data_IF_548027479083
#
_entry.id   IF_548027479083
#
_cell.length_a   1.000
_cell.length_b   1.000
_cell.length_c   1.000
_cell.angle_alpha   90.00
_cell.angle_beta   90.00
_cell.angle_gamma   90.00
#
_symmetry.space_group_name_H-M   'P 1'
#
loop_
_entity.id
_entity.type
_entity.pdbx_description
1 polymer ?
#
# COMPACT_ATOMS: atom_id res chain seq x y z
N UNK A 1 -10.75 7.04 7.15
CA UNK A 1 -11.69 7.27 7.46
C UNK A 1 -12.37 7.44 6.39
N UNK A 2 -12.36 8.61 5.58
CA UNK A 2 -12.88 9.17 4.15
C UNK A 2 -13.09 7.98 3.00
N UNK A 3 -11.75 6.85 2.65
CA UNK A 3 -11.54 6.26 2.06
C UNK A 3 -12.57 5.34 1.96
N UNK A 4 -12.42 4.75 3.41
CA UNK A 4 -13.22 3.13 3.74
C UNK A 4 -14.66 3.56 3.56
N UNK A 5 -15.08 5.29 3.93
CA UNK A 5 -16.68 5.30 3.49
C UNK A 5 -17.11 5.39 2.16
N UNK A 6 -15.95 5.66 1.15
CA UNK A 6 -16.84 5.80 -0.19
C UNK A 6 -16.37 4.52 -1.04
N UNK A 7 -15.59 3.68 0.05
CA UNK A 7 -15.75 2.47 -0.51
C UNK A 7 -16.91 1.81 -0.52
N UNK A 8 -17.89 1.91 1.36
CA UNK A 8 -19.04 1.21 1.85
C UNK A 8 -19.66 2.33 0.43
N UNK A 9 -19.90 3.47 0.29
CA UNK A 9 -21.09 4.33 -0.11
C UNK A 9 -21.08 3.09 -1.94
N UNK A 10 -19.88 3.14 -2.17
CA UNK A 10 -20.04 2.45 -3.71
C UNK A 10 -19.97 1.46 -3.52
N UNK A 11 -20.19 0.44 -2.46
CA UNK A 11 -20.87 -1.50 -2.39
C UNK A 11 -22.41 -1.18 -1.97
N UNK A 12 -22.84 0.23 -1.41
CA UNK A 12 -24.35 0.00 -0.96
C UNK A 12 -24.92 0.61 -2.40
N UNK A 13 -24.45 0.80 -3.30
CA UNK A 13 -25.10 1.18 -4.63
C UNK A 13 -24.76 0.21 -5.49
N UNK A 14 -24.05 -0.83 -5.32
CA UNK A 14 -23.74 -2.30 -5.96
C UNK A 14 -24.46 -3.61 -5.89
N UNK A 15 -25.70 -3.04 -4.03
CA UNK A 15 -26.16 -4.02 -3.62
C UNK A 15 -25.50 -5.37 -2.67
N UNK A 16 -23.92 -4.77 -1.95
CA UNK A 16 -23.32 -5.93 -1.62
C UNK A 16 -22.96 -5.80 -0.05
N UNK A 17 -23.59 -6.03 0.40
CA UNK A 17 -23.62 -5.90 2.51
C UNK A 17 -22.30 -6.58 2.32
N UNK A 18 -20.51 -6.26 2.52
CA UNK A 18 -20.06 -6.63 3.39
C UNK A 18 -19.52 -6.03 4.65
N UNK A 19 -19.15 -6.96 5.70
CA UNK A 19 -18.20 -6.36 6.73
C UNK A 19 -17.72 -5.13 6.83
N UNK A 20 -17.61 -4.12 7.55
CA UNK A 20 -17.40 -2.86 7.42
C UNK A 20 -15.49 -3.13 7.47
N UNK A 21 -15.31 -4.06 8.42
CA UNK A 21 -13.57 -4.18 8.63
C UNK A 21 -12.57 -4.94 7.19
N UNK A 22 -13.84 -5.55 6.07
CA UNK A 22 -13.16 -5.87 4.83
C UNK A 22 -12.99 -4.47 3.81
N UNK A 23 -14.02 -3.42 4.19
CA UNK A 23 -13.48 -2.34 3.38
C UNK A 23 -12.52 -1.22 4.09
N UNK A 24 -12.35 -1.91 5.63
CA UNK A 24 -11.26 -1.17 5.93
C UNK A 24 -10.35 -1.32 5.54
N UNK A 25 -9.82 -2.83 5.64
CA UNK A 25 -9.34 -3.99 4.77
C UNK A 25 -9.11 -3.24 3.28
N UNK A 26 -9.58 -3.09 2.62
CA UNK A 26 -9.30 -3.23 1.14
C UNK A 26 -8.97 -1.74 0.84
N UNK A 27 -9.34 -0.89 1.56
CA UNK A 27 -8.87 0.75 1.65
C UNK A 27 -7.46 1.21 1.97
N UNK A 28 -7.00 -0.02 3.26
CA UNK A 28 -5.59 0.43 3.68
C UNK A 28 -4.98 -0.32 2.38
N UNK A 29 -5.24 -1.52 2.05
CA UNK A 29 -4.32 -1.87 0.98
C UNK A 29 -4.32 -0.94 0.22
N UNK A 30 -5.05 -0.63 -0.99
CA UNK A 30 -5.60 0.06 -1.59
C UNK A 30 -4.38 1.89 -1.52
N UNK A 31 -4.56 2.30 -0.41
CA UNK A 31 -3.86 3.29 0.30
C UNK A 31 -2.60 2.97 0.13
N UNK A 32 -1.87 2.07 0.14
CA UNK A 32 -0.35 1.18 0.61
C UNK A 32 0.29 1.10 -1.27
N UNK A 33 -0.54 0.62 -1.93
CA UNK A 33 -0.12 0.11 -3.27
C UNK A 33 -0.08 2.02 -4.17
N UNK A 34 -1.00 3.17 -3.62
CA UNK A 34 -1.12 4.16 -4.33
C UNK A 34 -0.02 5.17 -3.60
N UNK A 35 -0.15 5.10 -2.47
CA UNK A 35 1.04 5.89 -1.27
C UNK A 35 2.31 5.56 -1.65
N UNK A 36 2.57 4.27 -1.41
CA UNK A 36 3.91 3.31 -1.73
C UNK A 36 4.81 3.06 -3.07
N UNK A 37 4.01 2.79 -3.63
CA UNK A 37 4.22 1.99 -5.16
C UNK A 37 4.50 1.06 -4.72
N UNK A 38 3.72 -0.13 -3.97
CA UNK A 38 4.25 -1.35 -3.64
C UNK A 38 3.59 -1.99 -4.74
N UNK A 39 4.36 -3.04 -4.97
CA UNK A 39 3.39 -4.61 -6.10
C UNK A 39 2.47 -5.09 -4.84
N UNK A 40 1.48 -5.14 -5.47
CA UNK A 40 0.58 -6.37 -4.80
C UNK A 40 0.74 -7.12 -3.96
N UNK A 41 1.72 -8.27 -4.52
CA UNK A 41 2.29 -9.37 -3.26
C UNK A 41 3.10 -8.97 -2.11
N UNK A 42 3.86 -7.88 -2.68
CA UNK A 42 4.55 -7.46 -1.71
C UNK A 42 3.71 -6.28 -0.91
N UNK A 43 2.39 -5.60 -0.97
CA UNK A 43 2.06 -5.12 0.48
C UNK A 43 0.88 -6.11 0.87
N UNK A 44 0.85 -7.77 0.30
CA UNK A 44 -0.52 -8.45 1.13
C UNK A 44 1.13 -9.52 1.52
N UNK A 45 2.17 -9.40 1.67
CA UNK A 45 3.52 -10.27 2.07
C UNK A 45 4.23 -9.49 3.19
N UNK A 46 3.46 -8.42 3.51
CA UNK A 46 3.60 -7.58 4.90
C UNK A 46 3.29 -8.48 5.86
N UNK A 47 4.24 -8.54 7.38
CA UNK A 47 4.00 -9.00 8.18
C UNK A 47 3.39 -8.09 9.18
N UNK A 48 2.28 -8.57 9.88
CA UNK A 48 1.76 -7.52 11.24
C UNK A 48 3.14 -6.96 12.17
N UNK A 49 4.10 -7.71 12.16
CA UNK A 49 5.43 -7.03 13.15
C UNK A 49 6.28 -5.70 12.35
N UNK A 50 5.92 -6.35 10.51
CA UNK A 50 6.77 -5.03 9.87
C UNK A 50 6.66 -3.87 9.32
N UNK A 51 5.01 -3.74 9.90
CA UNK A 51 4.41 -2.38 9.56
C UNK A 51 4.18 -1.25 11.28
N UNK A 52 4.47 -0.81 11.28
CA UNK A 52 4.86 0.61 12.06
C UNK A 52 3.50 1.33 12.94
N UNK A 53 3.43 1.12 14.18
CA UNK A 53 2.20 2.13 14.34
C UNK A 53 2.04 3.25 14.20
N UNK A 54 1.14 4.35 14.01
CA UNK A 54 1.31 5.47 13.47
C UNK A 54 1.58 6.37 14.77
N UNK A 55 2.81 7.32 13.57
CA UNK A 55 3.39 7.97 15.10
C UNK A 55 5.06 6.79 15.41
N UNK A 56 4.45 6.02 15.25
CA UNK A 56 6.11 5.15 15.90
C UNK A 56 7.19 5.20 15.04
N UNK A 57 6.72 4.98 13.63
CA UNK A 57 7.96 5.20 12.61
C UNK A 57 6.86 5.85 11.10
N UNK A 58 7.40 5.43 9.90
CA UNK A 58 7.29 5.85 8.53
C UNK A 58 7.91 5.06 7.20
N UNK A 59 8.42 3.96 7.86
CA UNK A 59 9.23 3.02 7.31
C UNK A 59 8.72 1.44 7.43
N UNK A 60 8.70 1.12 6.10
CA UNK A 60 8.30 -0.64 6.23
C UNK A 60 9.14 -1.26 5.09
N UNK A 61 9.94 -2.58 6.03
CA UNK A 61 10.53 -3.70 5.36
C UNK A 61 10.14 -4.46 4.62
N UNK A 62 10.04 -4.26 3.27
CA UNK A 62 9.80 -5.02 2.33
C UNK A 62 10.30 -6.09 1.38
N UNK A 63 10.08 -7.06 1.31
CA UNK A 63 10.88 -8.16 0.76
C UNK A 63 9.89 -8.60 -0.77
N UNK A 64 11.07 -8.13 -1.77
CA UNK A 64 11.01 -8.38 -3.27
C UNK A 64 11.39 -9.98 -4.05
N UNK A 65 11.33 -9.59 -4.96
CA UNK A 65 11.94 -10.88 -6.25
C UNK A 65 13.22 -11.44 -5.94
N UNK A 66 13.16 -12.35 -5.54
CA UNK A 66 15.02 -13.18 -4.89
C UNK A 66 15.01 -13.13 -3.58
N UNK A 67 14.34 -12.72 -2.53
CA UNK A 67 14.54 -12.43 -0.95
C UNK A 67 15.01 -11.15 -1.13
N UNK A 68 15.45 -10.54 -2.24
CA UNK A 68 16.10 -9.12 -1.62
C UNK A 68 15.12 -8.08 -0.98
N UNK A 69 15.04 -7.28 0.40
CA UNK A 69 14.09 -6.60 1.32
C UNK A 69 14.97 -5.15 0.82
N UNK A 70 13.81 -4.67 0.93
CA UNK A 70 14.29 -2.82 1.13
C UNK A 70 13.70 -2.02 1.87
N UNK A 71 13.43 -0.54 2.25
CA UNK A 71 13.17 -0.03 3.59
C UNK A 71 12.14 0.97 2.08
N UNK A 72 10.92 1.17 2.09
CA UNK A 72 9.67 2.10 1.89
C UNK A 72 9.71 2.61 2.56
N UNK A 73 8.91 4.49 2.11
CA UNK A 73 8.33 5.01 3.22
C UNK A 73 7.09 5.02 2.84
N UNK A 74 6.28 5.51 3.79
CA UNK A 74 4.72 5.23 4.46
C UNK A 74 4.25 6.75 4.82
N UNK A 75 3.14 7.32 4.35
CA UNK A 75 2.75 7.99 4.93
C UNK A 75 2.23 7.79 6.43
N UNK A 76 1.85 8.68 7.52
CA UNK A 76 0.88 8.72 8.39
C UNK A 76 -0.11 8.21 8.04
N UNK A 77 -1.14 8.42 6.98
CA UNK A 77 -2.50 8.38 6.95
C UNK A 77 -2.37 7.36 6.38
N UNK A 78 -1.75 6.99 5.74
CA UNK A 78 -1.25 5.63 5.33
C UNK A 78 -1.80 4.57 6.17
N UNK A 79 -0.86 4.89 7.21
CA UNK A 79 -0.30 3.58 8.69
C UNK A 79 -1.61 4.29 9.39
N UNK A 80 -2.40 4.80 9.64
CA UNK A 80 -3.45 4.89 10.14
C UNK A 80 -4.96 4.22 9.67
N UNK A 81 -4.54 4.16 8.22
CA UNK A 81 -6.22 3.42 7.67
C UNK A 81 -5.76 1.74 8.13
N UNK A 82 -4.28 1.29 8.04
CA UNK A 82 -4.09 0.05 8.42
C UNK A 82 -3.96 -0.42 9.65
N UNK A 83 -3.89 0.41 10.70
CA UNK A 83 -4.32 0.65 12.14
C UNK A 83 -6.34 0.17 12.45
N UNK A 84 -6.75 1.76 11.33
CA UNK A 84 -8.43 1.37 11.76
C UNK A 84 -8.26 -0.03 11.60
N UNK A 85 -8.00 -0.54 10.45
CA UNK A 85 -8.13 -2.21 10.10
C UNK A 85 -7.93 -3.30 10.62
N UNK A 86 -6.73 -3.23 11.54
CA UNK A 86 -6.59 -3.93 12.17
C UNK A 86 -7.45 -3.82 13.72
N UNK A 87 -8.05 -2.48 14.29
CA UNK A 87 -8.83 -2.64 14.94
C UNK A 87 -9.78 -3.09 14.75
N UNK A 88 -10.42 -3.21 13.41
CA UNK A 88 -11.88 -3.78 13.04
C UNK A 88 -11.40 -5.18 13.08
N UNK A 89 -10.76 -5.63 12.74
CA UNK A 89 -10.55 -7.25 12.08
C UNK A 89 -11.27 -8.14 13.07
N UNK A 90 -12.15 -8.93 12.53
CA UNK A 90 -12.31 -10.07 13.59
C UNK A 90 -11.43 -11.56 14.05
N UNK A 91 -9.83 -11.56 13.02
CA UNK A 91 -9.30 -12.67 13.09
C UNK A 91 -7.85 -12.19 13.73
N UNK A 92 -7.50 -13.20 14.35
CA UNK A 92 -6.44 -12.65 15.19
C UNK A 92 -5.12 -12.60 14.13
N UNK A 93 -4.34 -11.56 14.41
CA UNK A 93 -3.05 -11.32 13.18
C UNK A 93 -1.97 -11.34 14.23
N UNK A 94 -1.31 -12.36 14.35
CA UNK A 94 -0.31 -12.78 14.98
C UNK A 94 1.23 -11.91 14.16
N UNK A 95 1.92 -11.57 14.94
CA UNK A 95 3.33 -10.78 14.93
C UNK A 95 4.02 -10.97 13.00
N UNK A 96 4.13 -12.62 13.21
CA UNK A 96 4.88 -12.96 12.37
C UNK A 96 3.56 -13.39 11.12
N UNK A 97 2.35 -13.37 11.45
CA UNK A 97 1.10 -13.81 10.01
C UNK A 97 1.39 -11.91 9.14
N UNK A 98 0.63 -12.46 8.06
CA UNK A 98 0.31 -11.92 7.31
C UNK A 98 -0.65 -10.70 7.83
N UNK A 99 -0.22 -9.28 7.57
CA UNK A 99 -0.91 -8.10 8.31
C UNK A 99 -2.49 -8.03 7.37
N UNK A 100 -2.94 -8.92 6.07
CA UNK A 100 -4.09 -8.87 5.94
C UNK A 100 -4.38 -9.83 5.37
N UNK A 101 -5.73 -10.03 5.63
CA UNK A 101 -6.06 -11.24 5.44
C UNK A 101 -7.76 -11.64 4.88
N UNK A 102 -7.80 -12.83 4.41
CA UNK A 102 -9.22 -12.69 3.92
C UNK A 102 -10.24 -12.80 4.56
N UNK A 103 -11.75 -12.67 4.41
CA UNK A 103 -12.56 -13.16 4.93
C UNK A 103 -12.95 -14.24 5.82
N UNK A 104 -12.07 -15.16 5.64
CA UNK A 104 -12.11 -16.50 6.73
C UNK A 104 -10.34 -16.82 7.43
N UNK A 105 -10.07 -15.81 7.88
CA UNK A 105 -8.95 -15.26 7.98
C UNK A 105 -7.39 -15.76 8.09
N UNK A 106 -7.53 -16.20 6.81
CA UNK A 106 -6.11 -16.99 6.00
C UNK A 106 -5.79 -15.57 5.08
N UNK A 107 -4.63 -16.25 4.57
CA UNK A 107 -3.77 -15.07 3.73
C UNK A 107 -4.96 -14.42 2.42
N UNK A 108 -4.81 -12.78 2.38
CA UNK A 108 -5.60 -12.28 1.53
C UNK A 108 -5.04 -12.40 -0.20
N UNK A 109 -5.69 -13.33 -1.04
CA UNK A 109 -5.75 -13.59 -2.30
C UNK A 109 -5.70 -12.16 -2.91
N UNK A 110 -4.55 -11.80 -3.85
CA UNK A 110 -4.44 -10.40 -4.58
C UNK A 110 -5.64 -10.53 -5.64
N UNK A 111 -6.49 -11.52 -6.01
CA UNK A 111 -7.55 -11.47 -6.89
C UNK A 111 -8.64 -10.48 -6.17
N UNK A 112 -8.90 -10.93 -4.81
CA UNK A 112 -9.49 -10.13 -4.16
C UNK A 112 -9.79 -8.69 -4.39
N UNK A 113 -8.25 -8.22 -4.26
CA UNK A 113 -8.17 -6.72 -3.98
C UNK A 113 -8.44 -6.21 -5.40
N UNK A 114 -8.09 -7.18 -7.10
CA UNK A 114 -8.50 -7.05 -8.23
C UNK A 114 -9.92 -6.81 -8.50
N UNK A 115 -10.25 -7.80 -8.38
CA UNK A 115 -12.05 -7.69 -7.78
C UNK A 115 -12.54 -6.43 -7.48
N UNK A 116 -12.05 -5.68 -6.33
CA UNK A 116 -12.91 -4.87 -5.42
C UNK A 116 -12.25 -3.62 -6.25
N UNK A 117 -11.23 -3.60 -6.93
CA UNK A 117 -10.80 -2.58 -8.15
C UNK A 117 -11.73 -2.45 -9.07
N UNK A 118 -11.76 -3.69 -9.76
CA UNK A 118 -12.70 -3.53 -10.74
C UNK A 118 -14.44 -3.04 -10.51
N UNK A 119 -14.60 -3.54 -9.45
CA UNK A 119 -16.44 -2.78 -8.97
C UNK A 119 -15.99 -1.59 -8.96
N UNK A 120 -14.86 -0.57 -8.06
CA UNK A 120 -14.24 0.48 -7.69
C UNK A 120 -14.44 1.27 -8.86
N UNK A 121 -14.23 0.56 -10.65
CA UNK A 121 -13.88 1.32 -11.81
C UNK A 121 -15.39 1.24 -12.32
N UNK A 122 -16.40 0.33 -11.64
CA UNK A 122 -17.64 0.30 -12.56
C UNK A 122 -17.96 1.53 -11.57
N UNK A 123 -18.58 1.71 -10.52
CA UNK A 123 -19.01 2.62 -9.32
C UNK A 123 -18.69 4.40 -9.20
N UNK A 124 -17.16 4.37 -9.80
CA UNK A 124 -16.60 5.55 -9.57
C UNK A 124 -16.37 5.99 -11.24
N UNK A 125 -16.94 5.76 -12.58
CA UNK A 125 -16.64 5.73 -13.65
C UNK A 125 -15.26 6.00 -14.41
N UNK A 126 -14.23 5.01 -13.50
CA UNK A 126 -12.85 4.96 -13.70
C UNK A 126 -12.87 4.14 -14.97
N UNK A 127 -11.62 4.53 -15.86
CA UNK A 127 -11.33 3.78 -16.49
C UNK A 127 -10.42 2.65 -16.23
N UNK A 128 -10.86 1.28 -17.80
CA UNK A 128 -10.48 -0.02 -17.40
C UNK A 128 -9.01 -0.01 -16.90
N UNK A 129 -8.26 1.27 -17.22
CA UNK A 129 -6.63 0.76 -17.33
C UNK A 129 -6.60 1.19 -15.75
N UNK A 130 -7.43 1.29 -14.88
CA UNK A 130 -7.14 1.72 -13.24
C UNK A 130 -6.95 0.48 -12.73
N UNK A 131 -5.98 0.01 -12.49
CA UNK A 131 -5.34 -1.33 -11.94
C UNK A 131 -4.69 -1.15 -10.43
N UNK A 132 -4.34 -2.14 -9.85
CA UNK A 132 -3.08 -2.01 -8.90
C UNK A 132 -1.69 -1.73 -9.10
N UNK A 133 -1.64 -1.92 -10.56
CA UNK A 133 -0.34 -1.88 -11.22
C UNK A 133 -0.25 -0.73 -11.88
N UNK A 134 -1.54 0.31 -12.21
CA UNK A 134 -1.20 1.30 -12.62
C UNK A 134 -1.41 2.63 -11.23
N UNK A 135 -2.39 1.57 -10.11
CA UNK A 135 -2.17 2.85 -8.78
C UNK A 135 -0.30 2.56 -8.36
N UNK A 136 0.17 1.84 -8.68
CA UNK A 136 2.03 2.20 -8.47
C UNK A 136 2.69 3.01 -9.58
N UNK A 137 1.98 2.84 -10.95
CA UNK A 137 2.98 3.79 -12.15
C UNK A 137 2.06 5.27 -11.84
N UNK A 138 1.10 5.46 -11.19
CA UNK A 138 0.81 6.77 -10.43
C UNK A 138 1.52 7.42 -9.78
N UNK A 139 1.94 6.42 -8.51
CA UNK A 139 2.58 6.51 -7.64
C UNK A 139 4.09 7.39 -8.15
N UNK A 140 5.09 6.22 -9.07
CA UNK A 140 5.94 6.75 -9.65
C UNK A 140 6.30 8.20 -10.68
N UNK A 141 5.22 8.22 -11.37
CA UNK A 141 4.49 9.61 -12.12
C UNK A 141 4.54 10.75 -11.12
N UNK A 142 3.54 11.07 -10.23
CA UNK A 142 3.75 11.93 -9.64
C UNK A 142 4.75 11.76 -8.74
N UNK A 143 5.69 11.27 -8.34
CA UNK A 143 7.11 11.28 -7.93
C UNK A 143 8.35 12.02 -8.72
N UNK A 144 8.10 12.05 -9.81
CA UNK A 144 8.58 11.98 -10.99
C UNK A 144 8.27 13.70 -11.18
N UNK A 145 6.96 14.50 -11.71
CA UNK A 145 6.23 15.13 -12.10
C UNK A 145 6.18 16.05 -10.98
N UNK A 146 7.32 16.12 -9.61
CA UNK A 146 7.54 16.70 -8.84
C UNK A 146 8.85 16.80 -8.82
N UNK A 147 9.60 16.76 -9.20
CA UNK A 147 11.08 17.04 -9.57
C UNK A 147 11.58 15.98 -8.74
N UNK A 148 10.81 14.53 -8.26
CA UNK A 148 12.15 12.96 -7.36
C UNK A 148 13.02 12.70 -8.84
N UNK A 149 14.21 12.42 -8.24
CA UNK A 149 15.50 11.56 -9.20
C UNK A 149 15.07 10.82 -9.26
N UNK A 150 14.95 10.32 -10.92
CA UNK A 150 14.23 8.86 -10.79
C UNK A 150 15.07 8.25 -10.81
N UNK A 151 16.34 7.87 -10.50
CA UNK A 151 17.14 7.06 -10.10
C UNK A 151 16.58 6.78 -8.37
N UNK A 152 16.33 7.82 -7.48
CA UNK A 152 15.84 7.48 -6.19
C UNK A 152 15.02 6.62 -6.31
N UNK A 153 13.58 6.70 -7.04
CA UNK A 153 12.41 6.61 -7.70
C UNK A 153 12.20 5.36 -7.97
N UNK A 154 13.48 4.68 -8.72
CA UNK A 154 13.63 3.32 -9.59
C UNK A 154 13.68 2.85 -8.11
N UNK A 155 14.87 2.48 -7.61
CA UNK A 155 15.54 2.07 -6.00
C UNK A 155 14.20 2.16 -5.23
N UNK A 156 13.84 3.05 -5.05
CA UNK A 156 12.18 2.89 -4.24
C UNK A 156 11.29 1.68 -4.95
N UNK A 157 10.76 1.74 -5.69
CA UNK A 157 10.44 0.79 -7.01
C UNK A 157 10.91 -0.69 -6.83
N UNK A 158 12.29 -0.63 -6.51
CA UNK A 158 12.53 -2.32 -6.46
C UNK A 158 12.52 -3.00 -8.16
N UNK A 159 13.21 -1.59 -8.71
CA UNK A 159 13.35 -1.92 -10.30
C UNK A 159 15.14 -2.86 -10.37
N UNK A 160 15.23 -3.61 -10.57
CA UNK A 160 15.94 -5.43 -10.72
C UNK A 160 17.35 -5.05 -11.35
N UNK A 161 17.65 -3.43 -12.02
CA UNK A 161 18.62 -3.50 -13.15
C UNK A 161 20.11 -2.32 -12.72
N UNK A 162 19.97 -2.47 -11.25
CA UNK A 162 21.54 -2.31 -11.03
C UNK A 162 22.24 -3.50 -9.36
N UNK A 163 22.92 -3.89 -9.75
CA UNK A 163 23.66 -4.75 -8.96
C UNK A 163 24.00 -4.07 -7.74
N UNK A 164 23.57 -4.05 -6.62
CA UNK A 164 24.36 -4.40 -5.24
C UNK A 164 23.01 -4.16 -4.21
N UNK A 165 23.57 -4.66 -3.22
CA UNK A 165 23.47 -5.10 -1.82
C UNK A 165 23.97 -4.00 -1.33
N UNK A 166 23.11 -2.71 -1.51
CA UNK A 166 23.21 -1.01 -0.74
C UNK A 166 22.75 -1.43 0.44
N UNK A 167 23.27 -1.51 1.47
CA UNK A 167 22.55 -1.76 3.01
C UNK A 167 22.52 0.35 2.88
N UNK A 168 21.57 0.74 2.95
CA UNK A 168 20.86 2.04 2.97
C UNK A 168 21.19 2.70 4.52
N UNK A 169 22.37 3.50 4.04
CA UNK A 169 22.83 4.62 4.79
C UNK A 169 22.25 5.79 5.34
N UNK A 170 21.78 6.23 6.97
CA UNK A 170 20.59 6.74 6.92
C UNK A 170 20.28 8.09 6.28
N UNK A 171 21.86 8.55 5.61
CA UNK A 171 21.48 9.50 4.50
C UNK A 171 20.75 9.44 3.82
N UNK A 172 20.68 8.27 2.70
CA UNK A 172 19.99 8.10 1.58
C UNK A 172 18.34 7.89 2.01
N UNK A 173 18.01 7.14 3.09
CA UNK A 173 16.96 7.07 3.95
C UNK A 173 16.28 8.45 4.48
N UNK A 174 17.23 9.60 4.57
CA UNK A 174 16.10 10.94 4.96
C UNK A 174 16.23 11.82 3.55
N UNK A 175 16.59 11.55 2.73
CA UNK A 175 16.83 12.33 1.49
C UNK A 175 15.60 11.26 0.70
N UNK A 176 15.92 10.17 0.37
CA UNK A 176 14.42 9.70 -0.05
C UNK A 176 12.73 10.47 0.96
N UNK A 177 13.09 10.32 2.14
CA UNK A 177 12.41 10.67 2.56
C UNK A 177 11.88 11.75 2.58
N UNK A 178 12.49 12.91 2.32
CA UNK A 178 12.56 13.97 1.73
C UNK A 178 12.02 14.05 0.64
N UNK A 179 12.28 13.55 -0.29
CA UNK A 179 11.64 13.76 -1.78
C UNK A 179 10.20 13.41 -1.91
N UNK A 180 10.44 12.37 -1.39
CA UNK A 180 8.86 11.25 -1.09
C UNK A 180 7.76 12.17 -0.11
N UNK A 181 7.98 13.14 1.02
CA UNK A 181 7.48 13.58 1.51
C UNK A 181 6.74 15.16 0.90
N UNK A 182 7.88 15.73 -0.12
CA UNK A 182 7.77 16.73 -0.60
C UNK A 182 6.96 16.59 -1.92
N UNK A 183 7.08 15.57 -2.43
CA UNK A 183 6.73 14.86 -3.73
C UNK A 183 5.02 14.34 -3.85
N UNK A 184 4.68 14.10 -2.55
CA UNK A 184 3.44 13.14 -2.26
C UNK A 184 2.27 14.04 -2.09
N UNK A 185 1.16 14.06 -3.27
CA UNK A 185 0.25 15.30 -3.04
C UNK A 185 -0.96 14.73 -2.10
N UNK A 186 -0.33 14.10 -0.94
CA UNK A 186 -1.07 14.36 0.44
C UNK A 186 -0.18 14.17 1.57
N UNK A 187 1.43 14.53 1.17
CA UNK A 187 2.01 15.00 2.33
C UNK A 187 1.44 15.90 3.40
#
# INVERSE_FOLDING_TARGET
MAAAKRLADADERAGEDRDPWIWARDAAVMALLYGSGLRISEALGLKHRDVPKPGEGDVIIVTGKGNKTRMVPVLQNVLALIADYVAMCPHSLPPAGPIFVGARGGPLSPRIIQLTMERLRGALGLPESATPHALRHSFATHLLNRGGDLRAIQELLGHASLSTTQIYTGIDSERLLEVYRTAHPRG
#
